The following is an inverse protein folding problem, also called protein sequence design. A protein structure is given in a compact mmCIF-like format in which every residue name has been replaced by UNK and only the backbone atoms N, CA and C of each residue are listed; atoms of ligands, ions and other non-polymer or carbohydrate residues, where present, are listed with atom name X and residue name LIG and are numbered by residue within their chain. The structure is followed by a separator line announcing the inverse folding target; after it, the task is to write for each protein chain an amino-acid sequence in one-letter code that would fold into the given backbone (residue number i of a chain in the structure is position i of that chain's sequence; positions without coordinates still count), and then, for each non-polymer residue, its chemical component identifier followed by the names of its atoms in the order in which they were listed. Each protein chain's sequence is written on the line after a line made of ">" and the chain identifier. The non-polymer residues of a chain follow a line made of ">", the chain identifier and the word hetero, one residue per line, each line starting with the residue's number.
data_IF_667296311612
#
_entry.id   IF_667296311612
#
_cell.length_a   1.000
_cell.length_b   1.000
_cell.length_c   1.000
_cell.angle_alpha   90.00
_cell.angle_beta   90.00
_cell.angle_gamma   90.00
#
_symmetry.space_group_name_H-M   'P 1'
#
loop_
_entity.id
_entity.type
_entity.pdbx_description
1 polymer ?
#
# COMPACT_ATOMS: atom_id res chain seq x y z
N UNK A 1 14.10 -1.12 0.96
CA UNK A 1 14.99 -2.35 1.00
C UNK A 1 15.70 -1.99 2.50
N UNK A 2 16.22 -1.15 2.60
CA UNK A 2 17.21 -0.70 3.96
C UNK A 2 16.74 -0.73 5.42
N UNK A 3 15.22 -0.16 5.38
CA UNK A 3 14.40 0.57 6.09
C UNK A 3 13.23 -0.67 6.20
N UNK A 4 12.66 -1.06 4.95
CA UNK A 4 11.65 -1.92 5.40
C UNK A 4 11.51 -3.05 3.91
N UNK A 5 11.99 -3.93 3.91
CA UNK A 5 12.72 -5.28 3.41
C UNK A 5 11.15 -5.52 2.92
N UNK A 6 10.12 -5.54 3.85
CA UNK A 6 9.13 -6.58 3.87
C UNK A 6 7.97 -5.75 2.23
N UNK A 7 8.41 -4.59 2.30
CA UNK A 7 7.82 -3.83 1.39
C UNK A 7 7.78 -3.80 -0.30
N UNK A 8 9.23 -5.02 -0.25
CA UNK A 8 9.79 -5.05 -1.44
C UNK A 8 8.68 -5.91 -2.55
N UNK A 9 8.57 -5.02 -3.92
CA UNK A 9 7.45 -5.92 -4.80
C UNK A 9 6.31 -4.76 -4.93
N UNK A 10 5.54 -4.30 -3.49
CA UNK A 10 4.56 -3.56 -3.95
C UNK A 10 4.90 -2.33 -4.64
N UNK A 11 4.18 -1.91 -5.37
CA UNK A 11 3.58 -0.93 -6.73
C UNK A 11 3.37 0.51 -5.33
N UNK A 12 4.39 1.72 -6.21
CA UNK A 12 4.25 3.13 -5.69
C UNK A 12 3.18 3.96 -6.03
N UNK A 13 2.68 4.80 -5.14
CA UNK A 13 2.06 6.04 -5.94
C UNK A 13 3.18 6.85 -6.01
N UNK A 14 4.43 7.23 -5.86
CA UNK A 14 5.20 8.02 -5.88
C UNK A 14 6.11 8.22 -7.21
N UNK A 15 6.25 9.59 -7.56
CA UNK A 15 7.22 9.72 -8.52
C UNK A 15 8.82 9.44 -8.40
N UNK A 16 9.33 8.95 -9.80
CA UNK A 16 10.58 8.37 -10.04
C UNK A 16 11.62 8.73 -9.00
N UNK A 17 11.15 10.70 -8.78
CA UNK A 17 12.01 11.21 -7.87
C UNK A 17 11.82 11.46 -6.66
N UNK A 18 11.49 10.35 -5.91
CA UNK A 18 11.02 10.26 -4.32
C UNK A 18 12.22 9.02 -4.17
N UNK A 19 13.44 9.49 -4.33
CA UNK A 19 14.68 8.47 -3.99
C UNK A 19 15.34 8.62 -2.67
N UNK A 20 14.89 9.83 -1.70
CA UNK A 20 15.59 9.91 -0.08
C UNK A 20 16.87 10.62 -0.28
N UNK A 21 17.17 11.56 -1.29
CA UNK A 21 18.19 12.40 -1.45
C UNK A 21 18.91 13.36 -0.39
N UNK A 22 17.47 13.99 0.18
CA UNK A 22 17.69 15.07 1.12
C UNK A 22 17.83 14.03 2.66
N UNK A 23 17.51 13.07 2.59
CA UNK A 23 17.88 12.24 3.81
C UNK A 23 19.29 11.67 3.93
N UNK A 24 19.41 11.00 2.85
CA UNK A 24 20.99 10.42 2.40
C UNK A 24 21.85 11.68 2.59
N UNK A 25 21.85 13.20 2.16
CA UNK A 25 22.75 14.19 2.25
C UNK A 25 23.05 14.48 4.00
N UNK A 26 21.71 14.61 4.67
CA UNK A 26 21.49 14.81 5.96
C UNK A 26 22.20 13.55 6.73
N UNK A 27 21.86 12.46 6.37
CA UNK A 27 22.93 11.31 7.39
C UNK A 27 24.61 11.15 6.59
N UNK A 28 24.41 11.78 5.53
CA UNK A 28 25.86 12.25 5.19
C UNK A 28 26.70 13.01 6.24
N UNK A 29 26.18 14.30 6.27
CA UNK A 29 26.72 15.11 7.50
C UNK A 29 26.45 14.71 8.58
N UNK A 30 25.98 13.72 9.14
CA UNK A 30 26.34 13.26 10.52
C UNK A 30 25.25 13.79 11.03
N UNK A 31 24.08 13.95 10.54
CA UNK A 31 22.72 14.11 11.16
C UNK A 31 21.94 13.14 11.51
N UNK A 32 21.06 13.27 12.77
CA UNK A 32 20.22 11.72 13.12
C UNK A 32 18.96 11.69 12.15
N UNK A 33 18.33 10.70 12.24
CA UNK A 33 17.23 10.02 11.64
C UNK A 33 16.27 9.30 12.46
N UNK A 34 14.86 9.94 12.47
CA UNK A 34 13.49 9.01 13.27
C UNK A 34 13.02 8.48 12.75
N UNK A 35 12.27 7.58 12.68
CA UNK A 35 11.08 6.67 12.24
C UNK A 35 11.20 6.56 11.05
N UNK A 36 12.65 6.16 10.40
CA UNK A 36 13.03 5.67 9.15
C UNK A 36 12.35 4.27 8.69
N UNK A 37 11.81 3.65 9.26
CA UNK A 37 11.14 2.07 9.04
C UNK A 37 9.34 2.69 8.70
N UNK A 38 8.93 3.76 9.65
CA UNK A 38 7.82 3.89 9.53
C UNK A 38 6.86 4.44 8.17
N UNK A 39 7.19 3.59 7.06
CA UNK A 39 6.91 3.62 5.54
C UNK A 39 5.44 3.65 5.77
N UNK A 40 4.51 4.00 5.36
CA UNK A 40 2.90 3.86 5.07
C UNK A 40 2.62 3.40 3.61
N UNK A 41 1.74 2.20 3.86
CA UNK A 41 1.50 1.43 2.87
C UNK A 41 -0.18 1.79 2.43
N UNK A 42 -0.37 2.51 1.08
CA UNK A 42 -2.05 3.26 0.97
C UNK A 42 -2.89 1.88 0.53
N UNK A 43 -3.83 1.68 1.23
CA UNK A 43 -4.41 1.26 0.73
C UNK A 43 -5.28 0.83 -0.36
N UNK A 44 -5.81 2.07 -1.33
CA UNK A 44 -6.40 1.98 -2.38
C UNK A 44 -5.40 2.37 -3.54
N UNK A 45 -5.06 2.18 -4.47
CA UNK A 45 -4.53 2.66 -5.73
C UNK A 45 -5.40 1.87 -7.20
N UNK A 46 -5.70 2.88 -7.66
CA UNK A 46 -5.94 2.05 -9.39
C UNK A 46 -5.29 1.40 -9.95
N UNK A 47 -5.76 -0.04 -10.38
CA UNK A 47 -5.14 -0.69 -11.49
C UNK A 47 -5.59 -0.61 -12.83
N UNK A 48 -4.63 -0.38 -13.54
CA UNK A 48 -4.62 0.02 -15.39
C UNK A 48 -4.75 -1.00 -15.80
N UNK A 49 -5.80 -1.30 -16.55
CA UNK A 49 -6.10 -2.71 -17.10
C UNK A 49 -5.32 -3.24 -18.10
N UNK A 50 -4.92 -2.11 -18.59
CA UNK A 50 -3.55 -1.85 -19.97
C UNK A 50 -2.19 -2.18 -19.80
N UNK A 51 -2.14 -1.97 -18.19
CA UNK A 51 -0.80 -2.44 -17.70
C UNK A 51 -0.82 -2.49 -16.21
N UNK A 52 -1.33 -3.85 -16.09
CA UNK A 52 -1.66 -4.35 -14.48
C UNK A 52 -0.62 -4.32 -13.96
N UNK A 53 0.92 -4.17 -14.30
CA UNK A 53 2.28 -4.82 -13.79
C UNK A 53 2.95 -3.21 -13.53
N UNK A 54 2.27 -2.64 -13.93
CA UNK A 54 3.10 -1.01 -13.58
C UNK A 54 3.48 -0.66 -12.32
N UNK A 55 4.31 -0.57 -11.94
CA UNK A 55 4.94 -0.08 -10.85
C UNK A 55 4.53 0.77 -9.89
N UNK A 56 4.39 1.86 -11.07
CA UNK A 56 3.83 3.23 -10.54
C UNK A 56 2.22 3.53 -10.52
N UNK A 57 1.40 3.22 -9.35
CA UNK A 57 0.13 3.54 -9.48
C UNK A 57 -0.83 4.82 -9.24
N UNK A 58 -1.84 4.90 -10.23
CA UNK A 58 -2.75 5.91 -9.55
C UNK A 58 -3.14 6.12 -8.14
N UNK A 59 -2.95 7.04 -7.01
CA UNK A 59 -3.74 6.84 -6.70
C UNK A 59 -4.96 6.94 -6.52
N UNK A 60 -6.03 6.01 -5.35
CA UNK A 60 -7.60 6.14 -5.37
C UNK A 60 -7.66 6.63 -4.31
N UNK A 61 -8.22 7.96 -3.71
CA UNK A 61 -8.45 8.84 -3.05
C UNK A 61 -9.22 8.11 -1.94
N UNK A 62 -8.26 8.53 -0.39
CA UNK A 62 -9.20 8.20 0.58
C UNK A 62 -10.54 8.73 0.67
N UNK A 63 -11.23 10.22 -0.42
CA UNK A 63 -12.65 10.34 -0.02
C UNK A 63 -13.16 9.67 -1.31
N UNK A 64 -12.89 8.91 -1.51
CA UNK A 64 -13.97 8.05 -2.50
C UNK A 64 -14.92 7.13 -1.53
N UNK A 65 -13.54 6.60 -0.38
CA UNK A 65 -14.55 6.03 0.33
C UNK A 65 -15.17 6.75 1.36
N UNK A 66 -14.78 7.76 1.90
CA UNK A 66 -15.28 8.95 2.17
C UNK A 66 -16.51 9.42 1.98
N UNK A 67 -17.28 9.34 1.30
CA UNK A 67 -18.34 9.41 0.60
C UNK A 67 -18.95 8.45 0.18
N UNK A 68 -18.81 6.82 0.37
CA UNK A 68 -19.41 5.82 0.30
C UNK A 68 -19.27 4.85 -0.16
N UNK A 69 -17.83 4.89 -1.02
CA UNK A 69 -17.48 3.68 -1.47
C UNK A 69 -16.57 2.61 -0.37
N UNK A 70 -17.46 1.17 -0.45
CA UNK A 70 -17.44 0.22 -0.26
C UNK A 70 -15.90 -0.65 -0.66
N UNK A 71 -15.55 -1.27 0.09
CA UNK A 71 -14.07 -2.33 -0.72
C UNK A 71 -14.80 -4.21 -0.44
N UNK A 72 -14.67 -4.40 -1.24
CA UNK A 72 -15.31 -5.74 -1.44
C UNK A 72 -13.89 -6.93 -1.77
N UNK A 73 -14.46 -8.23 -1.44
CA UNK A 73 -13.87 -9.21 -2.05
C UNK A 73 -13.89 -9.45 -3.50
N UNK A 74 -12.84 -9.79 -4.31
CA UNK A 74 -12.53 -10.13 -5.52
C UNK A 74 -13.05 -11.39 -5.71
N UNK A 75 -13.47 -12.19 -4.44
CA UNK A 75 -14.03 -13.68 -4.88
C UNK A 75 -15.75 -13.72 -4.65
N UNK A 76 -15.75 -13.15 -2.91
CA UNK A 76 -17.10 -13.54 -2.59
C UNK A 76 -18.02 -12.06 -3.09
N UNK A 77 -17.12 -10.78 -3.66
CA UNK A 77 -18.35 -9.55 -3.39
C UNK A 77 -18.40 -9.29 -1.81
N UNK A 78 -17.95 -9.66 -1.02
CA UNK A 78 -18.10 -9.54 0.10
C UNK A 78 -17.43 -7.98 0.97
N UNK A 79 -18.10 -7.57 1.70
CA UNK A 79 -17.63 -6.64 2.68
C UNK A 79 -16.55 -7.28 3.56
N UNK A 80 -15.47 -6.41 3.72
CA UNK A 80 -13.85 -7.38 4.94
C UNK A 80 -14.13 -6.53 5.45
N UNK A 81 -14.08 -4.79 5.44
CA UNK A 81 -13.46 -3.98 6.77
C UNK A 81 -14.31 -2.81 6.91
N UNK A 82 -14.33 -1.70 7.82
CA UNK A 82 -14.54 -0.99 7.64
C UNK A 82 -13.74 0.09 7.22
N UNK A 83 -14.12 0.68 6.10
CA UNK A 83 -13.86 1.65 5.14
C UNK A 83 -13.20 2.94 4.98
N UNK A 84 -13.51 3.45 6.37
CA UNK A 84 -13.10 4.61 6.93
C UNK A 84 -12.14 4.78 7.82
N UNK A 85 -11.74 3.05 8.48
CA UNK A 85 -10.67 2.67 9.32
C UNK A 85 -9.20 3.22 8.78
N UNK A 86 -8.39 3.50 9.59
CA UNK A 86 -6.61 3.66 9.69
C UNK A 86 -6.07 2.72 8.58
N UNK A 87 -5.54 3.27 7.63
CA UNK A 87 -4.65 2.85 6.65
C UNK A 87 -4.02 1.46 6.84
N UNK A 88 -3.53 1.31 8.18
CA UNK A 88 -2.60 -0.04 8.39
C UNK A 88 -3.70 -0.88 8.86
N UNK A 89 -4.95 -0.63 9.14
CA UNK A 89 -6.23 -1.77 9.25
C UNK A 89 -6.34 -2.44 7.91
N UNK A 90 -6.96 -1.09 7.24
CA UNK A 90 -7.73 -1.39 6.01
C UNK A 90 -6.31 -2.63 4.66
N UNK A 91 -5.20 -2.09 5.29
CA UNK A 91 -4.20 -2.86 4.53
C UNK A 91 -4.03 -4.39 5.25
N UNK A 92 -3.94 -4.46 6.72
CA UNK A 92 -3.89 -5.65 7.10
C UNK A 92 -5.43 -6.43 6.95
N UNK A 93 -6.54 -5.89 7.00
CA UNK A 93 -7.32 -6.89 6.62
C UNK A 93 -7.55 -7.48 4.83
N UNK A 94 -7.44 -6.63 3.89
CA UNK A 94 -6.91 -6.59 2.49
C UNK A 94 -6.13 -7.76 2.61
N UNK A 95 -4.23 -7.89 3.19
CA UNK A 95 -3.72 -9.25 3.42
C UNK A 95 -4.21 -10.33 3.98
N UNK A 96 -4.97 -10.23 4.82
CA UNK A 96 -6.03 -11.63 5.80
C UNK A 96 -6.55 -12.29 4.46
N UNK A 97 -7.56 -10.86 3.61
CA UNK A 97 -8.27 -11.91 2.52
C UNK A 97 -7.23 -12.37 1.52
N UNK A 98 -5.97 -12.02 1.13
CA UNK A 98 -5.66 -12.47 0.38
C UNK A 98 -4.88 -13.96 0.42
N UNK A 99 -4.17 -14.33 1.54
CA UNK A 99 -4.02 -15.23 2.00
C UNK A 99 -5.30 -16.27 2.32
N UNK A 100 -6.56 -16.04 2.90
CA UNK A 100 -7.90 -16.90 2.68
C UNK A 100 -7.89 -17.69 1.48
N UNK A 101 -7.87 -16.74 0.76
CA UNK A 101 -8.21 -16.70 -0.94
C UNK A 101 -7.33 -17.57 -1.59
N UNK A 102 -6.06 -17.93 -0.84
CA UNK A 102 -4.82 -18.68 -1.66
C UNK A 102 -5.06 -20.18 -0.74
N UNK A 103 -5.30 -20.21 0.23
CA UNK A 103 -5.51 -20.98 0.95
C UNK A 103 -6.69 -22.41 0.23
N UNK A 104 -7.62 -21.58 0.09
CA UNK A 104 -8.64 -22.19 -0.65
C UNK A 104 -8.84 -22.65 -1.82
N UNK A 105 -7.36 -22.32 -2.75
CA UNK A 105 -7.52 -22.46 -3.99
C UNK A 105 -6.38 -23.92 -4.15
N UNK A 106 -5.85 -24.06 -2.71
CA UNK A 106 -4.64 -25.02 -2.71
C UNK A 106 -5.13 -26.52 -1.65
N UNK A 107 -6.49 -26.30 -1.24
CA UNK A 107 -7.40 -27.30 -1.01
C UNK A 107 -7.87 -28.09 -1.78
#
# INVERSE_FOLDING_TARGET
>A
EKYRPDLKGLPTTNGRWSTGDGVKLAEGVGAATVDMDRVQVHPTAFLDLNHPEAERKTLCAELLRGVGGLLLTRSSGERFVDELAPRDVVVAAMRAKEDESRESRES
#
